data_IF_169171169095
#
_entry.id   IF_169171169095
#
_cell.length_a   1.000
_cell.length_b   1.000
_cell.length_c   1.000
_cell.angle_alpha   90.00
_cell.angle_beta   90.00
_cell.angle_gamma   90.00
#
_symmetry.space_group_name_H-M   'P 1'
#
loop_
_entity.id
_entity.type
_entity.pdbx_description
1 polymer ?
#
# COMPACT_ATOMS: atom_id res chain seq x y z
N UNK A 1 25.80 0.21 -21.66
CA UNK A 1 23.88 -0.26 -20.77
C UNK A 1 23.16 -0.53 -21.12
N UNK A 2 23.45 -2.12 -20.60
CA UNK A 2 21.60 -2.76 -20.64
C UNK A 2 21.12 -2.86 -19.37
N UNK A 3 20.58 -2.05 -18.80
CA UNK A 3 20.04 -1.43 -17.56
C UNK A 3 18.55 -0.91 -18.06
N UNK A 4 17.59 -0.98 -19.20
CA UNK A 4 16.52 -0.26 -19.32
C UNK A 4 16.06 -1.32 -19.50
N UNK A 5 14.70 -1.09 -19.25
CA UNK A 5 13.58 -2.29 -19.81
C UNK A 5 12.10 -1.46 -20.00
N UNK A 6 10.72 -2.03 -21.23
CA UNK A 6 10.07 -1.13 -21.46
C UNK A 6 9.07 -2.23 -20.90
N UNK A 7 7.58 -1.57 -20.31
CA UNK A 7 6.72 -1.98 -20.01
C UNK A 7 5.20 -1.54 -20.37
N UNK A 8 4.76 -2.15 -21.49
CA UNK A 8 3.23 -2.06 -22.05
C UNK A 8 2.10 -2.30 -20.93
N UNK A 9 1.37 -1.37 -20.63
CA UNK A 9 0.24 -1.92 -20.12
C UNK A 9 -1.11 -1.55 -20.81
N UNK A 10 -2.01 -2.38 -20.80
CA UNK A 10 -3.22 -2.32 -21.85
C UNK A 10 -4.43 -2.16 -20.66
N UNK A 11 -5.34 -1.41 -20.69
CA UNK A 11 -6.29 -0.99 -19.64
C UNK A 11 -7.58 -1.04 -20.96
N UNK A 12 -8.73 -1.80 -20.50
CA UNK A 12 -10.10 -1.41 -21.07
C UNK A 12 -11.39 -1.40 -20.00
N UNK A 13 -11.65 -0.02 -20.23
CA UNK A 13 -12.35 0.41 -19.24
C UNK A 13 -13.52 1.11 -20.09
N UNK A 14 -15.27 0.12 -19.48
CA UNK A 14 -16.41 0.38 -20.41
C UNK A 14 -16.15 0.75 -21.85
N UNK A 15 -16.01 -0.14 -22.45
CA UNK A 15 -15.48 -0.60 -23.82
C UNK A 15 -13.97 0.57 -24.35
N UNK A 16 -13.85 1.17 -23.49
CA UNK A 16 -12.35 1.97 -23.97
C UNK A 16 -10.88 1.09 -23.92
N UNK A 17 -10.24 1.02 -24.44
CA UNK A 17 -9.08 0.47 -24.43
C UNK A 17 -8.13 1.65 -24.40
N UNK A 18 -7.19 1.98 -23.69
CA UNK A 18 -5.81 2.41 -23.45
C UNK A 18 -5.01 1.20 -23.34
N UNK A 19 -3.36 2.25 -24.21
CA UNK A 19 -2.41 1.13 -24.07
C UNK A 19 -0.94 2.49 -23.52
N UNK A 20 -0.35 1.91 -22.43
CA UNK A 20 0.82 3.25 -21.36
C UNK A 20 1.85 2.40 -22.07
N UNK A 21 3.20 3.30 -22.18
CA UNK A 21 4.37 2.53 -22.40
C UNK A 21 5.43 3.63 -21.45
N UNK A 22 5.81 2.63 -20.32
CA UNK A 22 7.06 2.87 -19.61
C UNK A 22 8.06 2.61 -19.57
N UNK A 23 8.94 3.56 -19.33
CA UNK A 23 10.32 2.80 -19.38
C UNK A 23 10.81 3.02 -18.38
N UNK A 24 11.89 2.31 -17.85
CA UNK A 24 12.23 1.91 -16.24
C UNK A 24 13.76 1.45 -16.32
N UNK A 25 14.43 1.44 -15.14
CA UNK A 25 15.91 1.49 -15.53
C UNK A 25 16.08 0.50 -14.10
N UNK A 26 16.89 -0.61 -14.14
CA UNK A 26 16.94 -1.94 -13.02
C UNK A 26 18.32 -2.28 -12.89
N UNK A 27 18.98 -2.63 -11.35
CA UNK A 27 20.50 -2.63 -11.15
C UNK A 27 20.02 -3.98 -10.95
N UNK A 28 19.76 -4.92 -11.25
CA UNK A 28 19.69 -6.37 -12.11
C UNK A 28 20.74 -6.50 -12.47
N UNK A 29 21.55 -7.55 -13.23
CA UNK A 29 22.03 -8.02 -14.41
C UNK A 29 20.69 -8.31 -14.98
N UNK A 30 21.77 -8.38 -16.36
CA UNK A 30 20.97 -8.77 -17.70
C UNK A 30 20.35 -10.37 -17.43
N UNK A 31 21.17 -11.40 -16.49
CA UNK A 31 20.64 -12.59 -16.87
C UNK A 31 19.87 -12.72 -15.65
N UNK A 32 19.15 -11.72 -14.82
CA UNK A 32 18.15 -11.88 -13.37
C UNK A 32 17.89 -10.81 -14.47
N UNK A 33 17.50 -10.18 -14.91
CA UNK A 33 16.65 -9.07 -15.24
C UNK A 33 15.45 -9.52 -16.60
N UNK A 34 14.64 -10.79 -16.35
CA UNK A 34 14.50 -11.40 -17.46
C UNK A 34 12.59 -10.71 -17.49
N UNK A 35 11.99 -10.70 -18.52
CA UNK A 35 10.98 -9.86 -18.38
C UNK A 35 9.57 -10.24 -17.42
N UNK A 36 9.56 -11.66 -16.92
CA UNK A 36 8.45 -12.11 -15.69
C UNK A 36 9.15 -11.09 -14.38
N UNK A 37 10.60 -11.39 -14.31
CA UNK A 37 11.46 -11.28 -13.01
C UNK A 37 10.95 -9.47 -13.44
N UNK A 38 10.72 -8.89 -14.31
CA UNK A 38 10.69 -7.33 -14.06
C UNK A 38 8.77 -7.12 -13.86
N UNK A 39 8.50 -7.75 -14.71
CA UNK A 39 6.81 -7.52 -14.55
C UNK A 39 6.28 -8.00 -12.49
N UNK A 40 6.93 -8.78 -12.47
CA UNK A 40 6.68 -9.22 -10.78
C UNK A 40 7.15 -7.98 -10.10
N UNK A 41 8.31 -7.17 -10.27
CA UNK A 41 8.90 -6.78 -9.56
C UNK A 41 8.05 -5.12 -9.44
N UNK A 42 7.53 -4.72 -10.82
CA UNK A 42 6.64 -3.78 -11.01
C UNK A 42 5.31 -3.96 -10.21
N UNK A 43 4.50 -5.08 -10.20
CA UNK A 43 3.03 -5.50 -9.92
C UNK A 43 3.10 -5.48 -8.54
N UNK A 44 4.36 -6.08 -7.47
CA UNK A 44 4.87 -5.66 -6.11
C UNK A 44 5.21 -4.67 -5.72
N UNK A 45 5.59 -3.42 -6.32
CA UNK A 45 5.72 -2.64 -6.22
C UNK A 45 4.57 -1.94 -5.94
N UNK A 46 3.17 -1.81 -6.91
CA UNK A 46 1.86 -1.91 -7.09
C UNK A 46 1.47 -1.53 -5.95
N UNK A 47 1.87 -2.91 -5.21
CA UNK A 47 0.98 -2.99 -3.97
C UNK A 47 1.25 -2.31 -2.26
N UNK A 48 2.48 -1.45 -2.98
CA UNK A 48 2.35 -0.26 -1.72
C UNK A 48 1.49 0.72 -2.14
N UNK A 49 1.16 1.05 -3.21
CA UNK A 49 0.19 2.37 -3.69
C UNK A 49 -1.56 1.21 -3.09
N UNK A 50 -1.39 0.37 -3.70
CA UNK A 50 -2.91 -0.15 -3.12
C UNK A 50 -2.91 -0.69 -1.54
N UNK A 51 -1.92 -1.43 -1.17
CA UNK A 51 -2.40 -1.68 0.63
C UNK A 51 -1.98 -1.26 1.42
N UNK A 52 -1.13 -0.22 1.03
CA UNK A 52 -0.78 1.03 2.32
C UNK A 52 -0.97 2.26 2.16
N UNK A 53 -1.01 2.92 0.45
CA UNK A 53 -1.42 4.65 0.39
C UNK A 53 -2.94 4.75 0.86
N UNK A 54 -3.46 3.37 -0.15
CA UNK A 54 -5.08 3.52 -0.61
C UNK A 54 -5.84 3.73 0.60
N UNK A 55 -5.09 2.36 1.48
CA UNK A 55 -5.87 2.41 2.87
C UNK A 55 -6.03 3.44 3.76
N UNK A 56 -4.55 4.21 4.32
CA UNK A 56 -3.98 5.37 4.87
C UNK A 56 -5.55 6.31 4.56
N UNK A 57 -5.22 6.91 2.99
CA UNK A 57 -5.70 7.59 2.50
C UNK A 57 -7.36 7.77 2.28
N UNK A 58 -7.81 6.72 2.39
CA UNK A 58 -9.24 5.96 2.18
C UNK A 58 -10.06 5.57 3.22
N UNK A 59 -9.07 4.63 3.95
CA UNK A 59 -9.95 4.18 4.88
C UNK A 59 -9.87 4.60 6.59
N UNK A 60 -7.99 5.35 6.28
CA UNK A 60 -7.81 5.83 7.86
C UNK A 60 -8.54 7.35 7.44
N UNK A 61 -8.74 7.93 6.36
CA UNK A 61 -8.99 9.39 6.38
C UNK A 61 -8.04 10.44 6.16
N UNK A 62 -6.23 10.02 5.69
CA UNK A 62 -5.65 10.56 5.55
C UNK A 62 -5.88 11.84 4.63
N UNK A 63 -6.13 12.34 3.48
CA UNK A 63 -6.67 13.04 2.82
C UNK A 63 -7.72 13.86 3.25
N UNK A 64 -8.70 13.66 3.48
CA UNK A 64 -9.94 14.24 3.99
C UNK A 64 -9.09 15.16 5.96
N UNK A 65 -8.08 14.98 5.79
CA UNK A 65 -7.88 15.34 7.25
C UNK A 65 -7.03 16.66 7.46
N UNK A 66 -7.70 17.48 7.63
CA UNK A 66 -7.57 19.04 8.07
C UNK A 66 -6.23 19.90 9.05
N UNK A 67 -5.57 18.48 9.71
CA UNK A 67 -4.57 18.79 10.70
C UNK A 67 -3.16 19.05 10.09
N UNK A 68 -3.06 20.45 10.63
CA UNK A 68 -2.05 21.51 9.58
C UNK A 68 -0.66 21.95 10.65
N UNK A 69 -1.20 21.80 12.07
CA UNK A 69 -0.08 22.73 12.98
C UNK A 69 0.84 21.65 13.55
N UNK A 70 2.33 22.17 13.88
CA UNK A 70 3.36 21.72 14.13
C UNK A 70 3.68 20.09 13.78
N UNK A 71 4.12 19.28 14.80
CA UNK A 71 4.40 17.59 14.52
C UNK A 71 2.86 17.34 14.05
N UNK A 72 1.63 17.84 14.18
CA UNK A 72 0.85 16.74 14.26
C UNK A 72 0.16 15.91 12.95
N UNK A 73 0.95 16.85 11.59
CA UNK A 73 0.79 15.67 10.88
C UNK A 73 1.57 14.43 10.25
N UNK A 74 2.55 14.87 11.00
CA UNK A 74 4.00 13.37 11.02
C UNK A 74 3.31 12.06 11.98
N UNK A 75 3.17 13.19 12.95
CA UNK A 75 2.38 11.91 14.32
C UNK A 75 1.40 11.56 13.64
N UNK A 76 0.38 11.82 12.97
CA UNK A 76 -0.47 11.29 12.47
C UNK A 76 -0.52 10.20 11.37
N UNK A 77 0.62 10.84 10.64
CA UNK A 77 0.87 9.69 9.30
C UNK A 77 2.08 8.35 10.01
N UNK A 78 3.02 8.42 11.09
CA UNK A 78 3.33 7.50 12.13
C UNK A 78 2.66 6.44 12.72
N UNK A 79 1.51 7.33 12.73
CA UNK A 79 0.28 6.62 13.78
C UNK A 79 -0.69 5.94 12.71
N UNK A 80 -1.14 6.05 11.71
CA UNK A 80 -1.75 5.44 10.21
C UNK A 80 -0.99 4.20 10.13
N UNK A 81 0.72 4.27 10.09
CA UNK A 81 1.14 3.37 9.59
C UNK A 81 1.26 2.44 10.83
N UNK A 82 1.56 2.60 12.02
CA UNK A 82 1.26 1.63 13.21
C UNK A 82 0.04 0.85 12.99
N UNK A 83 -1.04 1.75 12.66
CA UNK A 83 -2.18 1.18 13.08
C UNK A 83 -2.86 -0.16 11.61
N UNK A 84 -1.86 0.27 10.73
CA UNK A 84 -2.07 -0.25 9.49
C UNK A 84 -1.49 -1.70 9.31
N UNK A 85 -0.08 -1.69 10.02
CA UNK A 85 0.52 -2.86 10.80
C UNK A 85 -0.32 -3.86 11.13
N UNK A 86 -0.88 -3.14 12.35
CA UNK A 86 -1.13 -3.74 13.53
C UNK A 86 -2.66 -4.58 13.26
N UNK A 87 -3.55 -4.22 11.97
CA UNK A 87 -4.32 -4.84 11.30
C UNK A 87 -3.71 -5.94 10.94
N UNK A 88 -2.78 -6.11 10.31
CA UNK A 88 -2.75 -7.66 9.74
C UNK A 88 -2.15 -8.89 10.96
N UNK A 89 -2.13 -8.52 12.19
CA UNK A 89 -2.17 -9.24 12.86
C UNK A 89 -3.59 -9.74 13.58
N UNK A 90 -4.55 -9.19 13.15
CA UNK A 90 -6.00 -9.33 13.52
C UNK A 90 -6.64 -10.34 12.36
N UNK A 91 -7.23 -11.41 12.68
CA UNK A 91 -7.41 -12.71 12.01
C UNK A 91 -8.92 -12.17 11.10
N UNK A 92 -8.82 -11.12 10.18
CA UNK A 92 -9.94 -10.65 9.67
C UNK A 92 -9.59 -10.60 8.04
N UNK A 93 -10.34 -11.09 7.35
CA UNK A 93 -10.49 -11.01 5.65
C UNK A 93 -10.82 -9.64 5.01
N UNK A 94 -10.50 -8.51 6.01
CA UNK A 94 -10.75 -6.82 5.47
C UNK A 94 -10.02 -5.73 6.31
N UNK A 95 -9.31 -5.24 5.94
CA UNK A 95 -9.29 -4.29 6.82
C UNK A 95 -10.18 -3.16 7.64
N UNK A 96 -11.39 -3.05 6.73
CA UNK A 96 -13.34 -3.01 7.88
C UNK A 96 -13.14 -3.72 8.93
N UNK A 97 -13.42 -4.88 8.34
CA UNK A 97 -13.63 -6.11 9.71
C UNK A 97 -12.50 -6.15 10.76
N UNK A 98 -11.25 -5.83 10.63
CA UNK A 98 -10.07 -5.51 10.94
C UNK A 98 -10.59 -4.28 12.17
N UNK A 99 -10.92 -3.47 11.81
CA UNK A 99 -11.72 -2.12 12.60
C UNK A 99 -12.70 -2.76 13.48
N UNK A 100 -13.77 -3.39 12.59
CA UNK A 100 -14.94 -3.53 13.77
C UNK A 100 -14.50 -4.39 14.47
N UNK A 101 -13.91 -5.62 14.87
CA UNK A 101 -13.48 -6.50 15.84
C UNK A 101 -12.42 -5.31 16.87
N UNK A 102 -11.67 -4.65 16.50
CA UNK A 102 -10.64 -3.65 17.09
C UNK A 102 -11.96 -3.04 17.94
N UNK A 103 -12.81 -2.48 17.45
CA UNK A 103 -13.47 -2.01 18.18
C UNK A 103 -14.83 -2.40 19.18
N UNK A 104 -15.11 -3.68 18.58
CA UNK A 104 -15.70 -4.47 19.62
C UNK A 104 -15.29 -5.07 20.65
N UNK A 105 -14.19 -5.59 20.40
CA UNK A 105 -13.22 -5.90 21.42
C UNK A 105 -11.90 -4.85 22.11
N UNK A 106 -12.02 -3.95 22.95
CA UNK A 106 -10.69 -3.13 23.35
C UNK A 106 -9.36 -3.74 24.18
N UNK A 107 -9.75 -5.08 24.63
CA UNK A 107 -9.02 -6.02 25.29
C UNK A 107 -8.09 -6.51 24.40
N UNK A 108 -8.84 -6.63 23.04
CA UNK A 108 -7.98 -7.59 21.76
C UNK A 108 -7.03 -6.20 21.35
N UNK A 109 -7.56 -4.88 21.54
CA UNK A 109 -6.89 -3.46 20.41
C UNK A 109 -5.65 -3.26 21.85
N UNK A 110 -5.81 -3.65 23.23
CA UNK A 110 -4.95 -2.81 24.10
C UNK A 110 -3.91 -4.10 23.97
N UNK A 111 -3.93 -5.28 23.74
CA UNK A 111 -2.97 -6.55 23.70
C UNK A 111 -2.04 -6.41 22.56
N UNK A 112 -2.71 -5.67 22.04
CA UNK A 112 -2.14 -5.24 20.38
C UNK A 112 -0.97 -4.01 20.60
N UNK A 113 -1.44 -3.25 21.32
CA UNK A 113 0.20 -2.22 21.65
C UNK A 113 0.54 -2.34 22.83
N UNK A 114 0.33 -3.62 23.47
CA UNK A 114 1.22 -4.07 24.84
C UNK A 114 0.90 -3.48 25.77
N UNK A 115 -0.48 -2.57 25.98
CA UNK A 115 -1.08 -2.21 27.12
C UNK A 115 -1.93 -3.26 27.98
N UNK A 116 -1.83 -3.84 28.93
CA UNK A 116 -3.12 -4.54 30.11
C UNK A 116 -3.82 -3.17 30.72
#
# INVERSE_FOLDING_TARGET
>A
MKQGFQLTRERTVRGQTTVEVHFGITSLSAEKADAATLLNHVRTHWRIENELHYVRDVTLGEDACRVRMGHAPQVLAALRNAVVHLWREVKAVSCPEAIERLQMDPAMAKGLIGVT
#
